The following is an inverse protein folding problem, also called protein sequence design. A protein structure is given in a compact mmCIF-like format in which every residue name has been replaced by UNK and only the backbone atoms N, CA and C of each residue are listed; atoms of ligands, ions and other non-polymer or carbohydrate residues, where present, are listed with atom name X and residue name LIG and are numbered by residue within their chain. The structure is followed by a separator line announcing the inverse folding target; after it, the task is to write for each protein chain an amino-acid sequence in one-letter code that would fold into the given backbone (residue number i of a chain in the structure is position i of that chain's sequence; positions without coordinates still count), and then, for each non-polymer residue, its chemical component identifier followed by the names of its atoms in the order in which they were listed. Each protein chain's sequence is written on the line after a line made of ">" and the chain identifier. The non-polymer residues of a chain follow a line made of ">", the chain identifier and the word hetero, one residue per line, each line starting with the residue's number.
data_IF_936806020299
#
_entry.id   IF_936806020299
#
_cell.length_a   1.000
_cell.length_b   1.000
_cell.length_c   1.000
_cell.angle_alpha   90.00
_cell.angle_beta   90.00
_cell.angle_gamma   90.00
#
_symmetry.space_group_name_H-M   'P 1'
#
loop_
_entity.id
_entity.type
_entity.pdbx_description
1 polymer ?
#
# COMPACT_ATOMS: atom_id res chain seq x y z
N UNK A 1 28.13 -15.29 12.58
CA UNK A 1 26.58 -15.40 11.76
C UNK A 1 25.82 -15.29 13.06
N UNK A 2 25.05 -13.98 12.14
CA UNK A 2 24.05 -13.58 12.96
C UNK A 2 23.21 -13.34 11.26
N UNK A 3 21.75 -14.46 12.07
CA UNK A 3 20.72 -14.37 11.06
C UNK A 3 19.79 -12.85 11.49
N UNK A 4 20.51 -11.97 10.44
CA UNK A 4 19.27 -10.69 10.65
C UNK A 4 17.97 -11.22 9.59
N UNK A 5 17.15 -11.51 10.29
CA UNK A 5 15.53 -11.89 10.43
C UNK A 5 14.58 -11.18 10.55
N UNK A 6 15.12 -9.41 10.16
CA UNK A 6 14.06 -8.91 10.36
C UNK A 6 13.92 -8.21 9.00
N UNK A 7 12.93 -8.06 8.30
CA UNK A 7 12.92 -6.76 6.62
C UNK A 7 12.42 -8.01 6.08
N UNK A 8 11.52 -8.33 4.82
CA UNK A 8 11.44 -9.52 4.03
C UNK A 8 10.41 -10.12 4.50
N UNK A 9 8.96 -9.96 4.85
CA UNK A 9 8.02 -11.14 5.30
C UNK A 9 6.70 -10.62 4.25
N UNK A 10 6.86 -9.64 2.94
CA UNK A 10 6.56 -10.26 1.84
C UNK A 10 6.62 -11.10 1.05
N UNK A 11 6.83 -11.82 0.92
CA UNK A 11 7.57 -13.46 -0.34
C UNK A 11 6.98 -12.30 -1.52
N UNK A 12 8.19 -12.39 -2.12
CA UNK A 12 8.03 -11.56 -3.74
C UNK A 12 7.22 -12.56 -4.46
N UNK A 13 6.72 -13.86 -4.15
CA UNK A 13 5.46 -14.59 -4.42
C UNK A 13 4.08 -14.49 -4.46
N UNK A 14 4.14 -13.48 -3.22
CA UNK A 14 2.96 -13.03 -3.31
C UNK A 14 2.57 -11.76 -4.20
N UNK A 15 3.43 -10.80 -4.33
CA UNK A 15 3.47 -9.66 -5.44
C UNK A 15 3.31 -9.96 -6.51
N UNK A 16 4.15 -10.92 -6.78
CA UNK A 16 4.10 -11.80 -8.32
C UNK A 16 2.66 -12.43 -8.64
N UNK A 17 2.21 -12.97 -7.93
CA UNK A 17 0.79 -13.91 -7.98
C UNK A 17 -0.56 -12.22 -7.95
N UNK A 18 -0.27 -11.16 -7.11
CA UNK A 18 -1.23 -9.89 -7.01
C UNK A 18 -1.05 -9.74 -8.77
N UNK A 19 -0.09 -9.18 -9.18
CA UNK A 19 0.80 -8.52 -10.62
C UNK A 19 -0.10 -9.39 -11.68
N UNK A 20 0.59 -10.36 -11.40
CA UNK A 20 -0.31 -11.70 -12.28
C UNK A 20 -1.73 -11.96 -12.55
N UNK A 21 -2.66 -11.40 -11.10
CA UNK A 21 -3.90 -11.46 -11.36
C UNK A 21 -4.77 -10.34 -11.60
N UNK A 22 -3.43 -9.05 -11.62
CA UNK A 22 -3.96 -7.56 -12.42
C UNK A 22 -3.62 -7.46 -13.55
N UNK A 23 -2.60 -8.17 -14.16
CA UNK A 23 -2.46 -7.79 -15.43
C UNK A 23 -2.98 -8.69 -16.48
N UNK A 24 -3.68 -8.32 -17.88
CA UNK A 24 -4.22 -8.99 -18.35
C UNK A 24 -3.51 -10.48 -19.41
N UNK A 25 -2.39 -9.40 -19.73
CA UNK A 25 -1.91 -10.44 -20.91
C UNK A 25 0.05 -9.62 -20.62
N UNK A 26 1.18 -10.40 -21.28
CA UNK A 26 2.81 -10.48 -20.78
C UNK A 26 2.91 -9.08 -21.64
N UNK A 27 2.78 -8.47 -20.82
CA UNK A 27 3.79 -7.03 -21.66
C UNK A 27 5.23 -6.81 -21.28
N UNK A 28 5.99 -6.07 -22.11
CA UNK A 28 7.00 -6.06 -22.31
C UNK A 28 7.04 -5.12 -21.14
N UNK A 29 6.65 -4.19 -20.55
CA UNK A 29 6.66 -3.10 -19.86
C UNK A 29 4.97 -3.22 -18.81
N UNK A 30 5.66 -2.89 -17.76
CA UNK A 30 4.33 -3.14 -16.44
C UNK A 30 4.88 -1.65 -16.11
N UNK A 31 4.07 -0.89 -15.89
CA UNK A 31 4.02 0.22 -14.92
C UNK A 31 2.94 0.31 -13.58
N UNK A 32 3.81 0.62 -12.55
CA UNK A 32 3.20 0.17 -11.21
C UNK A 32 3.04 1.87 -10.63
N UNK A 33 1.71 2.39 -10.36
CA UNK A 33 1.41 3.12 -9.82
C UNK A 33 1.51 2.78 -8.17
N UNK A 34 2.67 3.11 -7.41
CA UNK A 34 2.81 3.30 -5.90
C UNK A 34 2.96 4.51 -5.35
N UNK A 35 1.87 5.18 -5.10
CA UNK A 35 1.54 6.53 -4.22
C UNK A 35 1.89 6.06 -2.55
N UNK A 36 1.34 5.14 -2.22
CA UNK A 36 1.29 4.49 -1.11
C UNK A 36 2.40 3.64 -0.44
N UNK A 37 3.64 3.26 -1.28
CA UNK A 37 4.49 2.90 -1.07
C UNK A 37 4.48 1.39 -0.53
N UNK A 38 3.57 1.12 -0.81
CA UNK A 38 2.99 -0.88 -0.85
C UNK A 38 4.10 -1.55 -1.12
N UNK A 39 3.98 -1.42 -2.49
CA UNK A 39 5.35 -2.33 -3.26
C UNK A 39 6.53 -2.27 -2.71
N UNK A 40 7.13 -3.04 -2.48
CA UNK A 40 8.65 -3.88 -1.36
C UNK A 40 9.58 -3.16 -2.42
N UNK A 41 10.55 -3.15 -1.43
CA UNK A 41 11.98 -2.55 -2.31
C UNK A 41 12.46 -4.17 -3.09
N UNK A 42 12.00 -4.62 -4.18
CA UNK A 42 12.48 -5.88 -4.60
C UNK A 42 13.40 -5.01 -6.41
N UNK A 43 13.90 -6.01 -6.85
CA UNK A 43 15.38 -5.98 -7.86
C UNK A 43 14.49 -6.51 -8.97
N UNK A 44 13.45 -7.26 -8.80
CA UNK A 44 13.30 -8.52 -9.87
C UNK A 44 12.09 -8.59 -9.52
N UNK A 45 11.10 -9.45 -11.10
CA UNK A 45 9.66 -9.96 -10.55
C UNK A 45 9.82 -11.05 -11.44
N UNK A 46 9.26 -12.50 -10.95
CA UNK A 46 9.03 -13.05 -12.23
C UNK A 46 7.25 -13.07 -12.43
N UNK A 47 6.83 -12.54 -13.96
CA UNK A 47 5.66 -12.67 -14.00
C UNK A 47 5.29 -13.38 -15.22
N UNK A 48 4.55 -14.34 -15.50
CA UNK A 48 4.29 -15.32 -16.62
C UNK A 48 5.38 -15.80 -17.24
N UNK A 49 6.02 -16.48 -16.48
CA UNK A 49 7.33 -17.07 -16.75
C UNK A 49 8.59 -16.13 -17.35
N UNK A 50 8.41 -14.61 -16.87
CA UNK A 50 9.02 -13.66 -17.39
C UNK A 50 9.74 -12.93 -16.20
N UNK A 51 11.17 -12.97 -16.63
CA UNK A 51 11.62 -11.88 -15.48
C UNK A 51 11.95 -10.78 -15.85
N UNK A 52 10.90 -9.71 -15.04
CA UNK A 52 11.04 -8.23 -15.00
C UNK A 52 12.01 -7.40 -14.05
N UNK A 53 12.84 -6.82 -15.07
CA UNK A 53 13.73 -5.83 -14.00
C UNK A 53 12.81 -5.17 -13.37
N UNK A 54 12.94 -4.61 -12.17
CA UNK A 54 12.24 -3.94 -11.15
C UNK A 54 13.26 -2.46 -11.28
N UNK A 55 12.44 -1.45 -11.78
CA UNK A 55 12.63 -0.19 -11.84
C UNK A 55 11.95 1.17 -11.35
N UNK A 56 12.27 1.36 -9.58
CA UNK A 56 12.34 2.47 -9.32
C UNK A 56 12.17 4.00 -9.70
N UNK A 57 10.96 4.50 -10.41
CA UNK A 57 11.01 6.02 -10.52
C UNK A 57 11.31 7.17 -9.55
N UNK A 58 12.26 7.82 -9.24
CA UNK A 58 12.63 8.58 -8.34
C UNK A 58 13.03 10.23 -8.81
N UNK A 59 13.50 10.03 -9.88
CA UNK A 59 13.48 11.43 -10.82
C UNK A 59 13.57 11.36 -12.54
N UNK A 60 13.65 12.35 -12.74
CA UNK A 60 13.66 12.10 -14.17
C UNK A 60 14.44 11.82 -15.41
N UNK A 61 15.97 12.48 -14.80
CA UNK A 61 17.46 12.56 -15.75
C UNK A 61 17.34 11.35 -15.82
N UNK A 62 17.55 10.43 -14.59
CA UNK A 62 17.80 8.81 -14.81
C UNK A 62 16.73 8.05 -15.51
N UNK A 63 15.80 8.19 -15.41
CA UNK A 63 15.07 7.36 -16.30
C UNK A 63 14.30 7.50 -17.55
N UNK A 64 14.62 8.73 -18.02
CA UNK A 64 14.40 8.62 -19.30
C UNK A 64 15.72 8.28 -20.02
N UNK A 65 17.06 8.38 -19.77
CA UNK A 65 18.40 7.69 -19.77
C UNK A 65 17.98 5.93 -20.20
N UNK A 66 17.62 5.97 -18.71
CA UNK A 66 17.38 4.24 -18.56
C UNK A 66 16.23 3.58 -19.39
N UNK A 67 15.20 4.49 -19.93
CA UNK A 67 13.98 3.85 -20.77
C UNK A 67 14.23 4.11 -22.13
N UNK A 68 15.18 4.80 -22.63
CA UNK A 68 15.22 5.05 -24.10
C UNK A 68 15.97 3.52 -24.45
N UNK A 69 17.16 3.54 -23.26
CA UNK A 69 17.45 1.68 -23.32
C UNK A 69 17.04 0.99 -23.93
N UNK A 70 15.30 0.69 -23.25
CA UNK A 70 14.39 -0.11 -23.58
C UNK A 70 13.80 0.47 -24.86
N UNK A 71 13.89 1.60 -25.06
CA UNK A 71 12.95 2.04 -26.51
C UNK A 71 13.31 1.87 -28.00
N UNK A 72 14.73 2.29 -27.81
CA UNK A 72 15.40 1.14 -28.99
C UNK A 72 15.62 0.34 -29.30
N UNK A 73 15.58 -0.66 -28.20
CA UNK A 73 15.86 -1.91 -28.37
C UNK A 73 15.02 -2.64 -28.66
N UNK A 74 14.87 -3.68 -29.75
CA UNK A 74 13.99 -5.14 -30.27
C UNK A 74 13.93 -6.15 -29.34
N UNK A 75 14.87 -6.33 -28.74
CA UNK A 75 14.62 -7.35 -27.46
C UNK A 75 14.95 -7.03 -26.45
N UNK A 76 14.66 -5.79 -26.13
CA UNK A 76 14.19 -5.14 -24.68
C UNK A 76 13.80 -5.97 -23.31
N UNK A 77 14.97 -6.56 -22.59
CA UNK A 77 14.51 -7.22 -21.11
C UNK A 77 13.28 -6.26 -20.70
N UNK A 78 12.23 -7.19 -20.34
CA UNK A 78 10.82 -7.08 -19.61
C UNK A 78 11.29 -6.12 -18.85
N UNK A 79 10.62 -4.90 -18.09
CA UNK A 79 10.77 -4.12 -16.94
C UNK A 79 9.33 -3.33 -16.67
N UNK A 80 9.57 -4.17 -15.28
CA UNK A 80 8.43 -3.27 -14.31
C UNK A 80 9.15 -1.93 -13.62
N UNK A 81 8.65 -0.98 -14.28
CA UNK A 81 8.62 0.38 -13.56
C UNK A 81 7.74 0.86 -12.50
N UNK A 82 8.26 1.49 -11.30
CA UNK A 82 7.01 1.37 -9.96
C UNK A 82 7.53 2.83 -10.08
N UNK A 83 6.43 3.39 -9.78
CA UNK A 83 6.18 5.36 -9.17
C UNK A 83 5.82 5.15 -7.99
N UNK A 84 6.28 6.41 -7.22
CA UNK A 84 5.85 6.68 -5.90
C UNK A 84 5.55 8.06 -6.21
N UNK A 85 5.57 8.90 -7.82
CA UNK A 85 5.31 10.06 -7.60
C UNK A 85 3.18 10.49 -7.84
N UNK A 86 2.96 11.13 -7.72
CA UNK A 86 1.82 12.02 -8.24
C UNK A 86 1.58 11.95 -9.83
N UNK A 87 0.30 11.85 -9.56
CA UNK A 87 0.14 11.78 -11.52
C UNK A 87 0.50 13.06 -12.01
N UNK A 88 0.48 14.13 -11.55
CA UNK A 88 1.68 15.15 -12.13
C UNK A 88 2.48 15.29 -12.57
N UNK A 89 3.26 14.79 -12.03
CA UNK A 89 4.85 14.28 -12.06
C UNK A 89 5.17 13.26 -13.23
N UNK A 90 4.23 11.66 -12.84
CA UNK A 90 4.07 10.76 -14.05
C UNK A 90 3.81 11.51 -15.15
N UNK A 91 3.17 12.34 -15.57
CA UNK A 91 3.09 13.08 -16.97
C UNK A 91 4.13 13.41 -17.67
N UNK A 92 5.49 13.25 -16.93
CA UNK A 92 6.85 13.42 -17.82
C UNK A 92 7.11 12.25 -18.58
N UNK A 93 6.67 10.94 -18.13
CA UNK A 93 6.88 9.82 -18.62
C UNK A 93 5.72 9.51 -19.44
N UNK A 94 4.26 9.63 -19.92
CA UNK A 94 3.22 9.46 -20.29
C UNK A 94 3.45 8.76 -21.39
N UNK A 95 4.42 9.15 -22.30
CA UNK A 95 4.51 7.71 -23.54
C UNK A 95 5.18 6.31 -23.05
N UNK A 96 5.66 6.30 -22.45
CA UNK A 96 6.28 5.03 -21.63
C UNK A 96 4.80 4.52 -21.04
N UNK A 97 4.06 4.96 -20.11
CA UNK A 97 2.93 4.62 -19.52
C UNK A 97 1.45 4.14 -20.22
N UNK A 98 1.29 4.82 -21.15
CA UNK A 98 0.70 4.42 -22.71
C UNK A 98 1.35 3.43 -23.24
N UNK A 99 2.23 2.98 -23.38
CA UNK A 99 3.11 1.85 -23.91
C UNK A 99 3.11 0.74 -23.32
N UNK A 100 3.02 0.93 -21.87
CA UNK A 100 3.15 0.24 -20.77
C UNK A 100 1.38 -0.61 -20.25
N UNK A 101 1.43 -1.93 -20.00
CA UNK A 101 0.27 -2.18 -19.10
C UNK A 101 0.77 -1.53 -17.20
N UNK A 102 -0.49 -0.83 -17.13
CA UNK A 102 -0.69 -0.29 -15.99
C UNK A 102 -1.40 -0.67 -14.60
N UNK A 103 -1.34 -0.86 -13.58
CA UNK A 103 -1.39 -1.16 -12.38
C UNK A 103 -1.58 -0.47 -11.33
N UNK A 104 -2.61 -0.10 -10.43
CA UNK A 104 -2.17 0.71 -9.15
C UNK A 104 -2.36 -0.09 -8.04
N UNK A 105 -1.14 -0.32 -7.20
CA UNK A 105 -1.28 -1.19 -6.28
C UNK A 105 -1.46 -0.14 -5.04
N UNK A 106 -2.17 -0.36 -4.15
CA UNK A 106 -2.51 0.64 -3.09
C UNK A 106 -2.85 -0.37 -2.01
N UNK A 107 -3.01 0.13 -0.54
CA UNK A 107 -3.27 -0.59 0.86
C UNK A 107 -4.96 -1.55 0.01
N UNK A 108 -5.83 -0.63 -0.17
CA UNK A 108 -7.29 -0.83 -0.97
C UNK A 108 -7.08 -2.28 -1.56
N UNK A 109 -6.22 -1.91 -3.01
CA UNK A 109 -6.36 -3.00 -4.03
C UNK A 109 -5.27 -4.47 -3.60
N UNK A 110 -4.59 -4.23 -2.73
CA UNK A 110 -3.89 -5.24 -1.86
C UNK A 110 -4.66 -5.82 -1.00
N UNK A 111 -5.15 -5.20 -0.36
CA UNK A 111 -6.52 -6.10 0.68
C UNK A 111 -7.56 -6.83 0.46
N UNK A 112 -8.30 -5.94 -1.10
CA UNK A 112 -9.39 -6.79 -1.41
C UNK A 112 -8.96 -8.05 -2.73
N UNK A 113 -7.60 -8.03 -2.60
CA UNK A 113 -6.82 -9.27 -3.28
C UNK A 113 -7.20 -10.53 -2.33
N UNK A 114 -6.41 -10.03 -1.39
CA UNK A 114 -5.99 -10.61 -0.08
C UNK A 114 -7.52 -11.49 0.23
N UNK A 115 -8.66 -10.29 0.61
CA UNK A 115 -9.59 -10.71 0.82
C UNK A 115 -11.05 -10.77 -0.05
N UNK A 116 -10.83 -12.18 -1.04
CA UNK A 116 -12.19 -12.32 -1.56
C UNK A 116 -13.05 -11.84 -1.03
N UNK A 117 -14.23 -10.85 -1.86
CA UNK A 117 -15.72 -11.46 -1.73
C UNK A 117 -15.97 -10.37 -0.68
N UNK A 118 -14.93 -9.15 0.09
CA UNK A 118 -14.84 -7.91 1.01
C UNK A 118 -14.70 -6.91 -0.20
N UNK A 119 -15.53 -6.06 -0.40
CA UNK A 119 -15.36 -4.41 -0.30
C UNK A 119 -14.70 -3.82 0.22
N UNK A 120 -13.13 -3.23 0.06
CA UNK A 120 -12.40 -2.06 0.56
C UNK A 120 -12.74 -0.71 0.08
N UNK A 121 -12.85 0.60 0.87
CA UNK A 121 -13.09 1.86 0.31
C UNK A 121 -11.67 2.50 0.62
N UNK A 122 -11.46 3.32 -0.63
CA UNK A 122 -10.44 4.04 -0.40
C UNK A 122 -9.70 4.88 0.80
N UNK A 123 -10.66 4.92 1.79
CA UNK A 123 -10.01 5.47 3.16
C UNK A 123 -9.06 4.85 3.91
N UNK A 124 -8.85 3.39 2.98
CA UNK A 124 -7.68 2.48 3.72
C UNK A 124 -6.24 3.02 2.89
N UNK A 125 -6.39 3.67 2.16
CA UNK A 125 -5.09 4.24 1.39
C UNK A 125 -4.69 5.44 2.12
N UNK A 126 -5.31 5.96 3.26
CA UNK A 126 -4.46 6.49 4.00
C UNK A 126 -3.05 5.51 4.87
N UNK A 127 -2.85 4.35 5.11
CA UNK A 127 -1.74 3.68 5.26
C UNK A 127 -0.78 3.74 4.10
N UNK A 128 0.42 3.55 4.91
CA UNK A 128 1.84 3.94 3.24
C UNK A 128 3.07 2.97 4.04
N UNK A 129 3.51 2.50 3.17
CA UNK A 129 4.03 0.90 3.54
C UNK A 129 4.81 0.61 4.23
N UNK A 130 5.24 0.34 4.68
CA UNK A 130 5.84 -0.22 5.95
C UNK A 130 4.65 -0.28 7.06
N UNK A 131 4.15 0.66 7.60
CA UNK A 131 2.95 1.01 8.50
C UNK A 131 1.44 -0.02 7.92
N UNK A 132 1.32 -0.58 6.58
CA UNK A 132 0.50 -0.98 6.50
C UNK A 132 0.55 -2.38 6.34
N UNK A 133 1.51 -2.83 6.01
CA UNK A 133 2.18 -4.28 5.91
C UNK A 133 1.78 -4.52 7.26
N UNK A 134 2.50 -4.09 8.39
CA UNK A 134 2.45 -4.06 9.98
C UNK A 134 1.44 -4.31 10.46
N UNK A 135 0.47 -3.48 9.68
CA UNK A 135 -1.13 -3.78 10.43
C UNK A 135 -1.79 -4.68 9.47
N UNK A 136 -1.63 -5.61 7.72
CA UNK A 136 -1.87 -6.14 7.00
C UNK A 136 -3.22 -7.12 7.94
N UNK A 137 -2.34 -8.19 8.61
CA UNK A 137 -2.77 -9.57 8.60
C UNK A 137 -4.00 -8.90 10.42
N UNK A 138 -3.77 -8.22 10.93
CA UNK A 138 -4.43 -7.33 11.80
C UNK A 138 -5.94 -6.83 11.17
N UNK A 139 -5.54 -5.98 10.50
CA UNK A 139 -6.76 -4.89 9.27
C UNK A 139 -7.79 -6.45 8.93
N UNK A 140 -6.92 -7.59 8.39
CA UNK A 140 -7.58 -8.72 7.74
C UNK A 140 -8.77 -9.31 8.75
N UNK A 141 -8.08 -9.87 9.96
CA UNK A 141 -9.08 -10.13 11.15
C UNK A 141 -9.73 -9.39 11.45
N UNK A 142 -9.74 -8.02 11.81
CA UNK A 142 -10.81 -6.93 12.60
C UNK A 142 -11.69 -6.65 11.17
N UNK A 143 -11.21 -6.99 9.88
CA UNK A 143 -12.13 -6.79 8.99
C UNK A 143 -13.31 -7.86 8.73
N UNK A 144 -12.88 -8.99 9.38
CA UNK A 144 -14.44 -10.15 9.25
C UNK A 144 -15.44 -9.30 10.42
N UNK A 145 -15.54 -8.66 11.38
CA UNK A 145 -16.46 -7.97 12.29
C UNK A 145 -17.01 -7.03 11.38
N UNK A 146 -17.16 -6.49 9.89
CA UNK A 146 -17.22 -5.66 9.46
C UNK A 146 -18.14 -6.00 7.91
N UNK A 147 -19.47 -5.46 7.90
CA UNK A 147 -20.22 -5.91 6.96
C UNK A 147 -19.61 -5.92 5.47
N UNK A 148 -19.42 -6.79 4.12
CA UNK A 148 -18.96 -6.84 3.52
C UNK A 148 -19.13 -5.89 2.36
N UNK A 149 -19.68 -4.40 2.72
CA UNK A 149 -19.22 -3.32 1.78
C UNK A 149 -18.84 -2.42 3.35
N UNK A 150 -17.93 -1.77 3.13
CA UNK A 150 -17.71 -0.33 4.37
C UNK A 150 -17.64 0.63 3.97
N UNK A 151 -18.63 1.52 4.85
CA UNK A 151 -18.54 2.94 4.84
C UNK A 151 -17.16 3.89 4.59
N UNK A 152 -16.80 4.43 4.39
CA UNK A 152 -15.19 5.25 4.85
C UNK A 152 -15.12 5.29 6.12
N UNK A 153 -16.39 5.99 6.87
CA UNK A 153 -16.27 6.12 8.09
C UNK A 153 -15.76 4.99 8.64
N UNK A 154 -16.52 3.81 8.96
CA UNK A 154 -16.37 2.30 9.55
C UNK A 154 -14.40 1.98 8.91
N UNK A 155 -14.26 1.98 7.50
CA UNK A 155 -13.23 2.11 7.55
C UNK A 155 -11.96 2.56 8.04
N UNK A 156 -12.15 3.99 8.32
CA UNK A 156 -11.56 4.69 9.07
C UNK A 156 -11.32 4.05 10.61
N UNK A 157 -12.48 4.12 11.28
CA UNK A 157 -12.75 2.87 12.71
C UNK A 157 -12.15 1.82 12.75
N UNK A 158 -12.06 1.29 11.67
CA UNK A 158 -10.98 -0.08 11.46
C UNK A 158 -9.30 -0.10 11.53
N UNK A 159 -9.15 0.97 10.86
CA UNK A 159 -7.90 1.22 10.81
C UNK A 159 -7.04 1.38 12.39
N UNK A 160 -8.03 2.70 12.69
CA UNK A 160 -7.73 2.75 14.08
C UNK A 160 -8.07 1.74 14.72
N UNK A 161 -9.15 1.71 14.98
CA UNK A 161 -9.41 0.18 16.10
C UNK A 161 -8.00 -1.34 15.98
N UNK A 162 -7.40 -1.38 14.71
CA UNK A 162 -6.55 -2.17 14.32
C UNK A 162 -4.86 -1.38 15.03
N UNK A 163 -4.91 -0.04 14.96
CA UNK A 163 -3.78 0.14 15.84
C UNK A 163 -3.84 0.30 17.33
N UNK A 164 -5.01 0.79 17.70
CA UNK A 164 -5.08 0.52 18.69
C UNK A 164 -5.41 -0.99 19.59
N UNK A 165 -5.40 -1.62 19.09
CA UNK A 165 -6.11 -3.04 19.24
C UNK A 165 -7.24 -2.95 20.48
N UNK A 166 -8.36 -2.09 19.65
CA UNK A 166 -9.27 -1.38 20.80
C UNK A 166 -10.30 -1.85 19.66
N UNK A 167 -12.06 -2.77 20.10
CA UNK A 167 -12.58 -2.10 19.21
C UNK A 167 -13.50 -0.76 19.45
N UNK A 168 -13.63 -0.41 17.68
CA UNK A 168 -14.30 0.57 17.89
C UNK A 168 -15.53 1.35 17.17
N UNK A 169 -16.03 -0.04 16.75
CA UNK A 169 -17.54 0.01 16.29
C UNK A 169 -18.45 0.44 17.38
N UNK A 170 -18.63 -0.27 18.81
CA UNK A 170 -19.60 0.41 19.83
C UNK A 170 -18.88 1.88 19.96
N UNK A 171 -19.86 2.09 20.71
CA UNK A 171 -20.09 3.59 21.69
C UNK A 171 -18.38 3.11 22.78
N UNK A 172 -17.68 4.01 22.93
CA UNK A 172 -16.80 3.98 23.83
C UNK A 172 -17.63 4.50 25.33
N UNK A 173 -17.04 3.39 26.43
CA UNK A 173 -17.59 4.10 27.68
C UNK A 173 -16.63 5.32 28.33
N UNK A 174 -17.06 6.15 29.25
CA UNK A 174 -16.18 7.28 29.43
C UNK A 174 -14.77 6.92 30.23
N UNK A 175 -14.86 5.59 30.42
CA UNK A 175 -13.79 5.08 30.86
C UNK A 175 -12.62 4.97 29.82
N UNK A 176 -13.31 4.14 28.94
CA UNK A 176 -11.99 3.46 27.48
C UNK A 176 -11.38 5.21 26.79
N UNK A 177 -13.05 6.20 26.68
CA UNK A 177 -12.50 7.39 26.22
C UNK A 177 -11.59 8.24 26.90
N UNK A 178 -11.30 8.13 28.14
CA UNK A 178 -10.48 8.75 28.96
C UNK A 178 -9.00 7.91 28.96
N UNK A 179 -9.32 6.20 28.74
CA UNK A 179 -7.87 5.07 28.81
C UNK A 179 -7.66 6.09 27.73
N UNK A 180 -7.83 5.49 26.60
CA UNK A 180 -7.60 6.10 25.41
C UNK A 180 -6.87 7.85 24.98
N UNK A 181 -7.53 8.69 25.57
CA UNK A 181 -7.47 10.11 25.58
C UNK A 181 -5.86 10.56 26.42
N UNK A 182 -5.83 9.96 27.10
CA UNK A 182 -4.44 9.84 27.84
C UNK A 182 -3.23 8.94 27.13
N UNK A 183 -3.62 7.65 26.46
CA UNK A 183 -2.82 7.07 25.34
C UNK A 183 -2.20 8.06 24.71
N UNK A 184 -3.06 8.64 23.85
CA UNK A 184 -2.92 9.44 22.74
C UNK A 184 -1.98 10.76 23.21
N UNK A 185 -1.79 11.35 25.03
CA UNK A 185 -0.65 11.99 25.66
C UNK A 185 0.60 11.55 25.76
N UNK A 186 0.19 10.26 25.79
CA UNK A 186 1.90 9.42 26.72
C UNK A 186 2.63 8.68 25.85
N UNK A 187 1.71 8.37 24.93
CA UNK A 187 2.10 7.11 24.20
C UNK A 187 2.76 7.37 23.21
N UNK A 188 4.53 7.32 23.23
CA UNK A 188 5.36 8.24 22.12
C UNK A 188 4.93 7.48 20.52
N UNK A 189 4.76 6.34 20.64
CA UNK A 189 4.54 5.62 19.29
C UNK A 189 2.65 5.62 18.97
N UNK A 190 2.39 6.30 20.06
CA UNK A 190 0.77 6.93 19.01
C UNK A 190 1.06 8.13 18.93
N UNK A 191 1.95 9.32 19.40
CA UNK A 191 2.00 10.35 19.41
C UNK A 191 2.44 10.66 17.42
N UNK A 192 3.53 9.84 17.70
CA UNK A 192 4.10 9.93 16.10
C UNK A 192 3.23 9.20 15.20
N UNK A 193 2.46 8.49 14.94
CA UNK A 193 1.59 7.48 14.20
C UNK A 193 0.17 8.73 14.26
N UNK A 194 -0.04 9.70 15.08
CA UNK A 194 -1.15 10.62 14.89
C UNK A 194 -0.24 11.97 14.03
N UNK A 195 0.87 11.91 14.08
CA UNK A 195 1.69 13.69 13.30
C UNK A 195 1.32 12.73 12.20
N UNK A 196 2.31 11.38 11.77
CA UNK A 196 1.92 11.09 10.02
C UNK A 196 0.85 10.37 9.66
N UNK A 197 -0.38 10.46 10.62
CA UNK A 197 -1.71 10.12 9.93
C UNK A 197 -2.48 10.89 10.70
N UNK A 198 -2.36 12.32 10.44
CA UNK A 198 -3.27 13.39 10.90
C UNK A 198 -4.86 13.13 10.86
N UNK A 199 -5.36 12.91 9.49
CA UNK A 199 -6.89 12.62 9.40
C UNK A 199 -7.61 11.51 10.50
N UNK A 200 -6.76 10.84 10.31
CA UNK A 200 -7.13 9.44 11.04
C UNK A 200 -7.48 9.78 12.28
N UNK A 201 -6.69 10.40 13.19
CA UNK A 201 -6.43 10.90 14.68
C UNK A 201 -7.20 12.20 15.01
N UNK A 202 -7.58 12.49 13.99
CA UNK A 202 -9.05 13.68 13.70
C UNK A 202 -10.44 12.94 14.24
N UNK A 203 -9.91 12.22 13.38
CA UNK A 203 -11.67 11.17 13.72
C UNK A 203 -11.81 10.14 15.17
N UNK A 204 -10.21 10.14 15.48
CA UNK A 204 -10.31 9.47 17.24
C UNK A 204 -10.10 10.24 18.02
N UNK A 205 -10.06 11.71 17.74
CA UNK A 205 -10.09 12.72 18.73
C UNK A 205 -12.06 13.07 18.92
N UNK A 206 -12.43 13.06 17.74
CA UNK A 206 -13.85 13.16 17.59
C UNK A 206 -14.99 12.11 18.69
N UNK A 207 -14.26 10.91 19.00
CA UNK A 207 -14.67 9.75 19.50
C UNK A 207 -14.57 9.73 20.88
N UNK A 208 -13.45 10.45 21.50
CA UNK A 208 -12.63 10.53 22.93
C UNK A 208 -12.89 11.94 23.76
N UNK A 209 -13.21 12.62 22.76
CA UNK A 209 -13.28 13.92 23.38
C UNK A 209 -15.26 14.49 23.57
#
# INVERSE_FOLDING_TARGET
>A
MSTNRSEDWIDSSWIENYLTNSVRTPACWLFIHDTSQVFPSLHALKLFDREYEVIFFESDLRMRQSLERYKDNPEASPACIVSRQSHETNLQILDYIVRSQSVEMTPQSVLEFAQLGYSWTHAVNQLCGEDFWALFERLQTYRLNYPRFMTPAEATNLLISTQLDIDLRANLSVREAVEIWQRMERDTNLIAWGEKYPRLFQSLDLKVR
#
